data_IF_902411215996
#
_entry.id   IF_902411215996
#
_cell.length_a   1.000
_cell.length_b   1.000
_cell.length_c   1.000
_cell.angle_alpha   90.00
_cell.angle_beta   90.00
_cell.angle_gamma   90.00
#
_symmetry.space_group_name_H-M   'P 1'
#
loop_
_entity.id
_entity.type
_entity.pdbx_description
1 polymer ?
#
# COMPACT_ATOMS: atom_id res chain seq x y z
N UNK A 1 15.58 -0.18 -25.73
CA UNK A 1 14.58 -0.16 -25.22
C UNK A 1 14.96 -0.09 -23.48
N UNK A 2 14.69 0.92 -22.62
CA UNK A 2 14.46 0.79 -21.37
C UNK A 2 14.04 -0.28 -20.88
N UNK A 3 14.97 -1.06 -19.50
CA UNK A 3 14.42 -1.95 -19.00
C UNK A 3 12.98 -1.10 -18.07
N UNK A 4 11.92 -2.41 -18.60
CA UNK A 4 10.74 -2.20 -18.13
C UNK A 4 10.45 -2.70 -16.05
N UNK A 5 9.94 -1.46 -15.25
CA UNK A 5 10.60 -1.49 -14.14
C UNK A 5 8.99 -1.54 -13.60
N UNK A 6 8.77 -2.44 -12.74
CA UNK A 6 7.81 -3.28 -11.70
C UNK A 6 7.93 -2.77 -10.34
N UNK A 7 7.17 -2.35 -9.65
CA UNK A 7 7.33 -1.96 -8.49
C UNK A 7 6.29 -2.38 -7.38
N UNK A 8 7.27 -3.14 -6.25
CA UNK A 8 6.03 -3.47 -5.15
C UNK A 8 5.45 -2.60 -4.61
N UNK A 9 3.95 -2.25 -4.07
CA UNK A 9 3.46 -1.78 -3.01
C UNK A 9 2.92 -1.98 -2.42
N UNK A 10 3.51 -1.98 -0.93
CA UNK A 10 2.29 -2.42 -0.01
C UNK A 10 2.04 -0.84 0.58
N UNK A 11 0.44 -1.16 0.74
CA UNK A 11 -0.59 0.04 0.49
C UNK A 11 -0.98 0.23 1.95
N UNK A 12 -1.04 0.21 3.03
CA UNK A 12 -0.71 0.16 4.27
C UNK A 12 -2.07 1.16 4.35
N UNK A 13 -2.76 0.61 6.15
CA UNK A 13 -3.84 1.73 7.16
C UNK A 13 -2.97 2.98 7.55
N UNK A 14 -1.84 2.67 8.13
CA UNK A 14 -0.93 3.95 8.34
C UNK A 14 -0.36 4.51 7.62
N UNK A 15 0.81 3.59 6.82
CA UNK A 15 2.26 3.78 5.96
C UNK A 15 2.26 3.02 4.90
N UNK A 16 2.53 3.31 3.66
CA UNK A 16 3.02 2.48 3.03
C UNK A 16 4.61 2.63 2.43
N UNK A 17 4.54 1.13 1.68
CA UNK A 17 6.22 1.10 1.18
C UNK A 17 5.87 0.92 -0.05
N UNK A 18 7.10 1.28 -0.92
CA UNK A 18 7.19 0.56 -1.73
C UNK A 18 8.80 -0.10 -2.32
N UNK A 19 8.95 -0.46 -2.85
CA UNK A 19 9.86 -1.30 -3.19
C UNK A 19 10.64 -2.10 -4.98
N UNK A 20 11.57 -1.70 -5.43
CA UNK A 20 12.00 -2.27 -6.74
C UNK A 20 13.09 -3.68 -6.82
N UNK A 21 13.18 -3.80 -7.65
CA UNK A 21 14.41 -5.32 -7.41
C UNK A 21 15.45 -4.57 -8.31
N UNK A 22 16.96 -4.62 -7.82
CA UNK A 22 17.96 -3.99 -8.14
C UNK A 22 19.17 -5.30 -7.96
N UNK A 23 19.41 -6.03 -9.31
CA UNK A 23 20.18 -7.08 -9.09
C UNK A 23 19.88 -8.63 -8.80
N UNK A 24 18.22 -8.72 -8.91
CA UNK A 24 17.84 -9.66 -8.15
C UNK A 24 17.29 -9.18 -6.92
N UNK A 25 17.64 -8.38 -6.43
CA UNK A 25 17.65 -8.02 -4.46
C UNK A 25 16.80 -6.75 -4.42
N UNK A 26 15.61 -7.17 -3.67
CA UNK A 26 14.45 -6.32 -3.20
C UNK A 26 15.15 -4.95 -2.59
N UNK A 27 15.06 -3.61 -2.84
CA UNK A 27 15.60 -2.02 -2.77
C UNK A 27 14.50 -1.39 -2.14
N UNK A 28 14.24 -0.48 -1.12
CA UNK A 28 13.57 0.08 -0.77
C UNK A 28 13.03 1.58 -1.77
N UNK A 29 12.49 1.96 -2.17
CA UNK A 29 12.43 3.39 -2.78
C UNK A 29 11.96 4.55 -1.15
N UNK A 30 13.18 5.75 -1.32
CA UNK A 30 12.67 6.44 -0.08
C UNK A 30 11.44 7.18 -0.69
N UNK A 31 10.58 8.03 0.37
CA UNK A 31 10.13 9.14 0.22
C UNK A 31 10.83 10.36 -0.22
N UNK A 32 10.38 10.76 -0.50
CA UNK A 32 11.01 12.58 -1.11
C UNK A 32 11.09 13.11 0.36
N UNK A 33 10.32 13.48 0.87
CA UNK A 33 10.48 14.04 2.15
C UNK A 33 11.42 13.23 3.07
N UNK A 34 11.52 12.19 3.27
CA UNK A 34 12.86 11.31 3.87
C UNK A 34 13.01 11.62 5.49
N UNK A 35 11.49 12.16 5.92
CA UNK A 35 11.21 12.09 7.57
C UNK A 35 11.08 11.31 8.45
N UNK A 36 10.07 10.08 7.54
CA UNK A 36 9.73 8.75 8.36
C UNK A 36 10.49 7.51 8.27
N UNK A 37 11.17 7.11 9.29
CA UNK A 37 12.23 5.75 9.17
C UNK A 37 13.04 5.66 8.66
N UNK A 38 13.71 6.99 8.51
CA UNK A 38 14.91 6.96 7.56
C UNK A 38 14.52 6.78 5.89
N UNK A 39 13.49 7.89 5.75
CA UNK A 39 12.72 8.19 4.54
C UNK A 39 12.05 6.57 3.66
N UNK A 40 11.69 5.54 4.59
CA UNK A 40 11.67 4.63 3.83
C UNK A 40 9.95 4.15 3.63
N UNK A 41 9.24 4.71 4.22
CA UNK A 41 7.85 4.85 4.67
C UNK A 41 6.91 6.29 4.24
N UNK A 42 6.21 5.67 3.60
CA UNK A 42 5.25 7.21 3.05
C UNK A 42 3.80 7.28 4.12
N UNK A 43 3.58 8.19 4.67
CA UNK A 43 2.65 8.36 5.60
C UNK A 43 1.18 7.99 4.72
N UNK A 44 0.24 6.74 4.94
CA UNK A 44 -0.93 7.02 3.90
C UNK A 44 -2.39 8.12 4.53
N UNK A 45 -1.62 8.85 4.18
CA UNK A 45 -2.26 10.41 4.31
C UNK A 45 -2.40 11.54 3.53
N UNK A 46 -3.73 12.27 3.22
CA UNK A 46 -4.08 12.75 1.80
C UNK A 46 -4.42 14.09 2.81
N UNK A 47 -3.88 15.20 2.42
CA UNK A 47 -4.92 16.36 3.03
C UNK A 47 -4.65 17.18 1.65
N UNK A 48 -6.25 18.78 2.12
CA UNK A 48 -6.37 19.69 1.43
C UNK A 48 -5.48 20.93 2.32
N UNK A 49 -5.08 21.54 1.16
CA UNK A 49 -4.20 23.06 1.88
C UNK A 49 -6.12 24.29 1.54
N UNK A 50 -5.49 25.09 2.72
CA UNK A 50 -6.46 26.38 2.68
C UNK A 50 -7.42 26.66 1.28
N UNK A 51 -6.08 26.65 0.41
CA UNK A 51 -5.96 27.03 -1.40
C UNK A 51 -6.67 25.83 -2.45
N UNK A 52 -6.46 24.67 -1.66
CA UNK A 52 -7.04 23.60 -2.73
C UNK A 52 -6.31 22.99 -2.71
N UNK A 53 -4.80 22.76 -2.58
CA UNK A 53 -3.84 22.12 -3.23
C UNK A 53 -3.52 20.86 -2.25
N UNK A 54 -3.51 19.86 -3.44
CA UNK A 54 -3.53 18.29 -3.03
C UNK A 54 -2.05 17.79 -2.39
N UNK A 55 -1.75 17.76 -0.71
CA UNK A 55 -0.52 17.58 -0.42
C UNK A 55 -1.15 15.73 -0.14
N UNK A 56 0.09 14.84 0.15
CA UNK A 56 0.41 13.34 0.30
C UNK A 56 1.22 13.37 1.65
N UNK A 57 1.16 12.59 1.76
CA UNK A 57 2.70 11.38 2.76
C UNK A 57 3.01 12.61 3.96
N UNK A 58 4.39 12.62 4.65
CA UNK A 58 4.83 13.57 5.58
C UNK A 58 4.03 15.31 6.03
N UNK A 59 4.32 15.75 4.75
CA UNK A 59 3.17 17.04 4.56
C UNK A 59 1.60 17.39 5.08
N UNK A 60 1.28 15.94 4.55
CA UNK A 60 -0.22 15.62 5.40
C UNK A 60 -0.32 15.56 6.47
N UNK A 61 0.35 14.60 7.33
CA UNK A 61 0.63 13.84 8.31
C UNK A 61 0.48 15.41 9.35
N UNK A 62 1.52 16.09 8.99
CA UNK A 62 2.16 16.98 9.85
C UNK A 62 1.42 18.17 10.43
N UNK A 63 0.29 18.55 8.96
CA UNK A 63 -0.93 19.27 9.47
C UNK A 63 -2.32 18.89 9.96
N UNK A 64 -2.43 17.18 9.74
CA UNK A 64 -3.54 16.58 10.35
C UNK A 64 -4.43 17.07 11.54
N UNK A 65 -3.07 17.45 12.70
CA UNK A 65 -3.72 18.07 14.12
C UNK A 65 -4.91 19.82 13.91
N UNK A 66 -3.96 20.27 13.16
CA UNK A 66 -4.58 21.95 12.57
C UNK A 66 -5.49 21.89 11.39
N UNK A 67 -5.55 20.74 10.35
CA UNK A 67 -6.28 20.76 9.16
C UNK A 67 -6.94 19.00 9.42
N UNK A 68 -7.79 18.99 10.74
CA UNK A 68 -8.16 17.56 10.44
C UNK A 68 -9.40 17.31 9.71
N UNK A 69 -10.53 18.47 9.69
CA UNK A 69 -11.61 18.35 8.61
C UNK A 69 -11.03 18.43 7.30
N UNK A 70 -9.98 18.80 6.68
CA UNK A 70 -9.75 17.99 5.50
C UNK A 70 -8.25 17.63 4.92
N UNK A 71 -8.31 16.80 6.39
CA UNK A 71 -7.06 15.91 6.07
C UNK A 71 -7.38 14.18 6.36
N UNK A 72 -7.63 13.63 5.50
CA UNK A 72 -7.76 11.77 5.31
C UNK A 72 -6.66 11.40 5.88
N UNK A 73 -7.10 10.26 6.46
CA UNK A 73 -5.98 8.89 7.32
C UNK A 73 -7.34 7.67 7.50
N UNK A 74 -6.46 6.75 7.12
CA UNK A 74 -6.66 5.42 7.59
C UNK A 74 -8.25 5.01 6.44
N UNK A 75 -7.90 5.61 5.10
CA UNK A 75 -8.96 5.22 3.89
C UNK A 75 -8.66 3.87 3.81
N UNK A 76 -7.88 2.97 3.73
CA UNK A 76 -7.90 1.30 3.73
C UNK A 76 -9.01 1.18 4.12
N UNK A 77 -9.79 1.31 5.18
CA UNK A 77 -10.83 0.93 6.48
C UNK A 77 -11.83 0.80 5.54
N UNK A 78 -12.04 1.71 4.31
CA UNK A 78 -13.26 1.77 3.68
C UNK A 78 -12.96 1.10 2.36
N UNK A 79 -12.02 0.51 1.58
CA UNK A 79 -12.35 0.32 0.54
C UNK A 79 -13.22 -1.13 0.11
N UNK A 80 -13.46 -0.83 -1.19
CA UNK A 80 -14.78 -1.60 -1.21
C UNK A 80 -15.97 -1.28 -1.28
N UNK A 81 -16.24 -0.04 -0.30
CA UNK A 81 -17.75 0.18 0.37
C UNK A 81 -17.95 1.30 0.12
N UNK A 82 -19.30 1.74 0.03
CA UNK A 82 -20.13 3.26 -0.39
C UNK A 82 -19.26 4.14 -0.01
N UNK A 83 -18.79 4.09 1.05
CA UNK A 83 -18.03 5.50 2.11
C UNK A 83 -17.83 6.59 0.99
N UNK A 84 -17.53 7.89 1.44
CA UNK A 84 -17.57 8.93 0.74
C UNK A 84 -16.89 10.04 1.64
N UNK A 85 -15.39 10.52 1.51
CA UNK A 85 -15.06 11.30 2.36
C UNK A 85 -15.36 12.76 1.41
N UNK A 86 -15.39 13.98 2.29
CA UNK A 86 -16.23 15.09 1.51
C UNK A 86 -15.27 16.18 2.28
N UNK A 87 -14.37 16.48 1.36
CA UNK A 87 -13.79 17.80 1.10
C UNK A 87 -13.80 19.22 0.59
N UNK A 88 -14.32 20.12 0.95
CA UNK A 88 -14.57 21.37 0.81
C UNK A 88 -15.83 21.30 -0.84
N UNK A 89 -16.67 20.36 -0.18
CA UNK A 89 -18.29 20.31 -1.30
C UNK A 89 -17.71 19.30 -2.28
N UNK A 90 -16.77 18.58 -2.58
CA UNK A 90 -16.34 17.54 -3.15
C UNK A 90 -16.46 16.30 -2.48
N UNK A 91 -16.75 15.25 -2.83
CA UNK A 91 -16.74 13.88 -2.39
C UNK A 91 -15.80 12.73 -3.32
N UNK A 92 -15.30 12.34 -2.26
CA UNK A 92 -14.16 11.19 -2.77
C UNK A 92 -14.61 10.24 -2.66
N UNK A 93 -14.76 9.09 -3.12
CA UNK A 93 -14.26 7.88 -2.82
C UNK A 93 -13.40 7.72 -2.29
N UNK A 94 -13.19 5.65 -1.44
CA UNK A 94 -11.64 5.44 -1.12
C UNK A 94 -10.77 5.01 -1.93
N UNK A 95 -11.20 5.17 -3.43
CA UNK A 95 -10.40 4.43 -4.45
C UNK A 95 -9.65 5.58 -4.83
N UNK A 96 -10.61 6.91 -4.81
CA UNK A 96 -9.80 7.82 -5.36
C UNK A 96 -8.56 8.74 -4.05
N UNK A 97 -8.98 8.57 -2.83
CA UNK A 97 -7.97 8.84 -1.89
C UNK A 97 -6.41 7.94 -2.01
N UNK A 98 -7.11 6.71 -1.81
CA UNK A 98 -6.00 5.58 -2.12
C UNK A 98 -5.44 5.87 -3.59
N UNK A 99 -5.97 6.52 -4.60
CA UNK A 99 -5.27 6.42 -5.91
C UNK A 99 -3.83 7.73 -5.56
N UNK A 100 -4.65 8.93 -4.60
CA UNK A 100 -3.48 9.76 -4.55
C UNK A 100 -2.72 9.75 -3.62
N UNK A 101 -2.49 8.42 -2.90
CA UNK A 101 -1.48 7.91 -1.95
C UNK A 101 -0.54 7.49 -3.24
N UNK A 102 -1.19 6.46 -4.10
CA UNK A 102 -0.46 6.16 -4.93
C UNK A 102 0.48 6.46 -6.35
N UNK A 103 -0.35 7.87 -6.55
CA UNK A 103 0.33 8.75 -7.46
C UNK A 103 1.70 8.99 -6.52
N UNK A 104 1.58 9.60 -5.69
CA UNK A 104 2.76 10.36 -4.76
C UNK A 104 3.37 9.12 -4.75
N UNK A 105 3.51 7.83 -4.23
CA UNK A 105 4.41 6.85 -4.53
C UNK A 105 5.41 6.71 -5.62
N UNK A 106 4.18 6.77 -6.77
CA UNK A 106 4.46 6.47 -8.21
C UNK A 106 5.77 7.63 -8.58
N UNK A 107 4.96 9.03 -8.08
CA UNK A 107 6.47 10.13 -8.60
C UNK A 107 7.59 10.29 -7.74
N UNK A 108 7.90 9.70 -6.65
CA UNK A 108 8.96 9.52 -5.54
C UNK A 108 9.71 8.54 -6.26
N UNK A 109 8.84 7.39 -6.78
CA UNK A 109 9.69 6.25 -7.48
C UNK A 109 10.05 6.76 -8.92
N UNK A 110 9.95 7.32 -9.85
CA UNK A 110 9.68 7.61 -11.04
C UNK A 110 11.10 8.98 -10.58
N UNK A 111 11.39 9.63 -9.58
CA UNK A 111 12.23 10.75 -9.54
C UNK A 111 13.40 9.75 -9.10
N UNK A 112 13.41 8.95 -8.08
CA UNK A 112 14.44 7.97 -7.15
C UNK A 112 14.98 6.80 -8.52
N UNK A 113 14.11 6.39 -9.67
CA UNK A 113 14.70 5.23 -10.19
C UNK A 113 15.50 6.42 -11.70
N UNK A 114 14.82 7.52 -11.97
CA UNK A 114 14.76 7.89 -12.94
C UNK A 114 14.07 7.62 -14.26
N UNK A 115 13.10 6.76 -14.35
CA UNK A 115 12.52 6.08 -15.28
C UNK A 115 11.00 5.88 -15.11
N UNK A 116 10.23 5.96 -15.82
CA UNK A 116 8.76 6.61 -15.52
C UNK A 116 7.99 4.91 -15.07
N UNK A 117 7.08 4.80 -14.73
CA UNK A 117 7.07 3.78 -13.46
C UNK A 117 5.21 3.54 -13.87
N UNK A 118 5.34 1.98 -15.01
CA UNK A 118 3.72 2.10 -15.50
C UNK A 118 3.13 1.16 -14.47
N UNK A 119 3.89 0.02 -14.09
CA UNK A 119 3.56 -1.35 -13.49
C UNK A 119 3.85 -1.72 -12.14
N UNK A 120 2.89 -2.13 -11.40
CA UNK A 120 2.95 -2.09 -9.68
C UNK A 120 2.25 -3.94 -9.34
N UNK A 121 2.93 -4.59 -8.25
CA UNK A 121 2.36 -5.38 -7.66
C UNK A 121 1.62 -4.70 -6.22
N UNK A 122 1.11 -5.05 -5.94
CA UNK A 122 -0.32 -4.04 -4.66
C UNK A 122 0.18 -5.41 -3.77
N UNK A 123 0.06 -5.17 -2.44
CA UNK A 123 -0.53 -5.94 -1.29
C UNK A 123 -1.93 -5.39 -0.47
N UNK A 124 -2.53 -6.99 -0.27
CA UNK A 124 -3.94 -6.32 0.44
C UNK A 124 -3.81 -7.65 1.70
N UNK A 125 -4.63 -7.32 2.73
CA UNK A 125 -4.80 -8.20 3.82
C UNK A 125 -5.69 -9.34 3.26
N UNK A 126 -5.35 -10.70 3.61
CA UNK A 126 -5.85 -11.78 3.43
C UNK A 126 -6.89 -11.94 3.62
N UNK A 127 -7.90 -11.68 4.14
CA UNK A 127 -9.16 -11.18 4.36
C UNK A 127 -10.24 -10.72 3.28
N UNK A 128 -9.43 -9.61 2.67
CA UNK A 128 -10.16 -8.79 1.43
C UNK A 128 -10.83 -9.70 0.81
N UNK A 129 -11.97 -9.32 0.07
CA UNK A 129 -12.71 -9.56 -0.76
C UNK A 129 -12.43 -9.40 -1.78
N UNK A 130 -13.53 -9.97 -2.84
CA UNK A 130 -13.34 -9.48 -4.31
C UNK A 130 -13.16 -8.02 -4.08
N UNK A 131 -14.65 -7.79 -3.94
CA UNK A 131 -14.98 -6.09 -3.80
C UNK A 131 -13.32 -4.97 -3.17
N UNK A 132 -12.79 -5.79 -2.04
CA UNK A 132 -12.31 -4.87 -1.91
C UNK A 132 -10.51 -5.03 -2.57
N UNK A 133 -10.26 -6.22 -3.16
CA UNK A 133 -9.36 -5.94 -4.35
C UNK A 133 -9.35 -5.47 -5.80
N UNK A 134 -10.76 -5.78 -6.17
CA UNK A 134 -11.20 -5.14 -6.96
C UNK A 134 -10.74 -3.42 -6.89
N UNK A 135 -11.24 -3.02 -6.01
CA UNK A 135 -11.33 -1.63 -5.38
C UNK A 135 -9.92 -0.82 -5.30
N UNK A 136 -9.17 -1.95 -4.98
CA UNK A 136 -7.56 -2.14 -4.89
C UNK A 136 -6.72 -1.75 -6.52
N UNK A 137 -7.48 -2.30 -7.31
CA UNK A 137 -6.33 -2.25 -8.78
C UNK A 137 -7.53 -1.47 -9.45
N UNK A 138 -8.55 -0.75 -9.00
CA UNK A 138 -9.07 0.53 -9.57
C UNK A 138 -8.34 1.65 -8.37
N UNK A 139 -7.90 1.55 -7.80
CA UNK A 139 -7.17 2.96 -7.19
C UNK A 139 -6.02 2.98 -7.99
N UNK A 140 -5.40 1.71 -8.20
CA UNK A 140 -4.07 1.72 -9.33
C UNK A 140 -4.23 2.51 -10.24
N UNK A 141 -5.14 2.02 -10.99
CA UNK A 141 -5.69 2.34 -12.15
C UNK A 141 -5.66 4.07 -12.51
N UNK A 142 -6.72 4.56 -11.30
CA UNK A 142 -6.82 5.95 -10.98
C UNK A 142 -5.32 6.75 -11.13
N UNK A 143 -4.20 6.01 -10.22
CA UNK A 143 -3.15 6.38 -9.73
C UNK A 143 -2.35 6.36 -11.39
N UNK A 144 -2.77 6.00 -12.37
CA UNK A 144 -2.39 5.57 -13.42
C UNK A 144 -0.88 4.56 -13.95
N UNK A 145 -0.73 3.24 -13.10
CA UNK A 145 -0.33 2.15 -12.75
C UNK A 145 -1.68 1.22 -12.94
N UNK A 146 -0.35 0.42 -14.28
CA UNK A 146 -0.78 -0.92 -14.45
C UNK A 146 -0.83 -2.24 -13.65
N UNK A 147 -1.96 -2.53 -12.49
CA UNK A 147 -1.78 -3.73 -11.21
C UNK A 147 -1.62 -4.86 -11.95
N UNK A 148 0.14 -5.72 -11.88
CA UNK A 148 0.22 -6.62 -12.68
C UNK A 148 -0.55 -7.73 -11.87
N UNK A 149 -0.53 -7.49 -10.60
CA UNK A 149 -0.95 -8.61 -9.62
C UNK A 149 -1.10 -7.93 -8.36
N UNK A 150 -2.62 -8.97 -7.45
CA UNK A 150 -2.93 -8.12 -5.97
C UNK A 150 -1.97 -9.60 -5.13
N UNK A 151 -1.48 -9.44 -4.26
CA UNK A 151 -1.01 -10.39 -3.18
C UNK A 151 -1.09 -10.02 -2.13
N UNK A 152 -1.68 -11.23 -1.35
CA UNK A 152 -1.65 -11.28 0.35
C UNK A 152 -0.29 -10.91 0.68
N UNK A 153 -0.68 -9.68 1.83
CA UNK A 153 0.34 -9.08 2.69
C UNK A 153 1.19 -10.27 3.65
N UNK A 154 0.51 -11.30 4.04
CA UNK A 154 0.94 -12.29 4.45
C UNK A 154 2.09 -13.51 3.68
N UNK A 155 1.38 -13.61 2.37
CA UNK A 155 2.19 -14.42 1.56
C UNK A 155 3.50 -13.50 1.11
N UNK A 156 3.25 -12.34 0.51
CA UNK A 156 4.58 -11.47 0.66
C UNK A 156 5.57 -11.63 1.95
N UNK A 157 5.08 -11.09 2.87
CA UNK A 157 6.06 -11.18 3.86
C UNK A 157 6.87 -12.58 4.15
N UNK A 158 6.30 -13.54 3.94
CA UNK A 158 6.64 -15.11 3.95
C UNK A 158 7.57 -15.44 2.79
N UNK A 159 7.24 -14.61 1.57
CA UNK A 159 8.33 -14.06 0.55
C UNK A 159 9.75 -13.57 0.75
N UNK A 160 9.36 -12.91 1.11
CA UNK A 160 10.37 -11.65 1.72
C UNK A 160 11.28 -12.35 2.85
N UNK A 161 10.52 -13.20 3.66
CA UNK A 161 11.60 -13.92 4.51
C UNK A 161 12.11 -14.75 3.94
N UNK A 162 12.07 -15.76 2.89
CA UNK A 162 12.95 -16.26 2.25
C UNK A 162 12.32 -17.89 2.35
N UNK A 163 10.91 -18.32 2.48
CA UNK A 163 9.92 -19.02 2.49
C UNK A 163 9.82 -19.35 1.22
N UNK A 164 10.11 -19.29 0.11
CA UNK A 164 9.55 -19.66 -1.11
C UNK A 164 10.75 -20.80 -1.88
N UNK A 165 11.56 -21.54 -0.76
CA UNK A 165 12.74 -22.33 -0.86
C UNK A 165 11.91 -23.59 -0.42
N UNK A 166 12.66 -24.84 -1.45
CA UNK A 166 11.87 -26.07 -1.14
C UNK A 166 11.95 -27.05 0.17
N UNK A 167 10.65 -27.36 0.60
CA UNK A 167 9.78 -28.08 1.65
C UNK A 167 8.62 -27.55 2.37
N UNK A 168 8.04 -28.48 2.61
CA UNK A 168 6.62 -28.51 3.26
C UNK A 168 6.44 -27.37 4.95
N UNK A 169 5.93 -26.62 5.02
CA UNK A 169 6.29 -25.48 6.24
C UNK A 169 4.83 -25.20 6.47
N UNK A 170 4.28 -25.33 7.66
CA UNK A 170 3.38 -24.47 8.08
C UNK A 170 3.82 -23.03 9.31
N UNK A 171 3.31 -21.76 8.52
CA UNK A 171 3.84 -20.56 9.25
C UNK A 171 2.62 -19.90 9.68
N UNK A 172 2.75 -19.66 10.48
CA UNK A 172 2.07 -18.22 11.48
C UNK A 172 2.46 -17.02 11.05
N UNK A 173 2.42 -16.00 10.42
CA UNK A 173 2.59 -14.47 10.14
C UNK A 173 1.07 -13.88 10.85
N UNK A 174 2.00 -13.12 11.58
CA UNK A 174 1.37 -11.84 13.04
C UNK A 174 2.14 -10.40 11.97
N UNK A 175 0.83 -9.72 11.52
CA UNK A 175 1.20 -8.43 10.96
C UNK A 175 0.49 -7.86 12.39
N UNK A 176 1.37 -6.81 12.91
CA UNK A 176 0.88 -5.60 13.55
C UNK A 176 0.70 -4.29 13.23
N UNK A 177 0.31 -3.95 12.62
CA UNK A 177 0.31 -2.63 11.92
C UNK A 177 -0.31 -1.07 12.86
N UNK A 178 -0.46 -0.19 12.46
CA UNK A 178 -1.00 1.11 13.62
C UNK A 178 -2.21 1.27 13.27
N UNK A 179 -3.06 0.27 13.58
CA UNK A 179 -4.84 0.29 13.21
C UNK A 179 -5.41 -1.21 12.49
N UNK A 180 -4.52 -2.10 12.32
CA UNK A 180 -5.28 -3.61 11.96
C UNK A 180 -3.81 -4.58 12.57
N UNK A 181 -4.57 -5.44 13.66
CA UNK A 181 -3.68 -6.87 13.90
C UNK A 181 -4.45 -8.05 13.12
N UNK A 182 -2.86 -8.94 12.36
CA UNK A 182 -3.51 -10.02 11.70
C UNK A 182 -2.93 -10.93 11.60
N UNK A 183 -3.52 -11.95 12.13
CA UNK A 183 -2.73 -13.31 11.66
C UNK A 183 -3.09 -14.28 10.71
N UNK A 184 -2.38 -14.89 10.09
CA UNK A 184 -2.25 -15.60 9.07
C UNK A 184 -2.08 -17.14 9.46
N UNK A 185 -2.44 -18.21 9.30
CA UNK A 185 -1.55 -18.94 9.00
C UNK A 185 -1.71 -20.07 7.65
N UNK A 186 -0.89 -20.09 7.56
CA UNK A 186 -0.25 -20.51 5.46
C UNK A 186 0.01 -22.05 5.36
N UNK A 187 -0.02 -23.12 4.84
CA UNK A 187 1.17 -24.32 4.01
C UNK A 187 1.63 -23.66 3.23
N UNK A 188 2.79 -23.73 3.14
CA UNK A 188 3.88 -24.08 1.66
C UNK A 188 4.25 -25.39 1.39
N UNK A 189 3.98 -25.31 0.00
CA UNK A 189 4.70 -26.42 -0.04
C UNK A 189 5.00 -26.47 -1.97
N UNK A 190 6.56 -26.29 -1.99
CA UNK A 190 7.48 -26.37 -3.25
C UNK A 190 7.16 -24.70 -3.80
N UNK A 191 6.86 -24.03 -3.21
CA UNK A 191 7.00 -22.53 -3.54
C UNK A 191 5.17 -21.99 -3.83
N UNK A 192 4.50 -22.99 -3.90
CA UNK A 192 2.94 -22.58 -3.39
C UNK A 192 2.20 -21.61 -2.18
N UNK A 193 1.27 -21.46 -1.66
CA UNK A 193 1.23 -20.28 -0.82
C UNK A 193 0.01 -20.58 -0.24
N UNK A 194 -0.62 -21.62 0.46
CA UNK A 194 -2.15 -21.60 0.96
C UNK A 194 -2.23 -21.38 2.21
N UNK A 195 -3.27 -20.28 2.18
CA UNK A 195 -3.98 -19.73 3.48
C UNK A 195 -4.81 -20.40 3.93
N UNK A 196 -4.43 -21.28 4.67
CA UNK A 196 -5.43 -22.31 6.22
C UNK A 196 -6.34 -21.30 6.86
N UNK A 197 -6.10 -19.98 7.12
CA UNK A 197 -7.32 -19.45 8.25
C UNK A 197 -6.30 -17.63 8.64
N UNK A 198 -7.32 -17.08 8.34
CA UNK A 198 -6.75 -15.88 8.88
C UNK A 198 -7.79 -14.98 10.06
N UNK A 199 -7.33 -14.32 11.00
CA UNK A 199 -8.20 -13.90 11.69
C UNK A 199 -6.97 -12.79 12.37
N UNK A 200 -8.22 -11.55 12.85
CA UNK A 200 -7.57 -10.15 12.93
C UNK A 200 -8.60 -9.46 13.32
N UNK A 201 -8.06 -8.57 14.22
CA UNK A 201 -8.73 -6.78 14.54
C UNK A 201 -8.29 -5.47 13.38
N UNK A 202 -10.00 -5.25 13.00
CA UNK A 202 -9.18 -3.95 11.86
C UNK A 202 -9.42 -2.75 12.41
N UNK A 203 -9.52 -2.36 14.12
CA UNK A 203 -9.94 -1.31 14.77
C UNK A 203 -9.16 -1.18 15.71
N UNK A 204 -7.68 -1.54 15.92
CA UNK A 204 -7.19 -0.76 17.36
C UNK A 204 -6.76 0.79 16.98
#
# INVERSE_FOLDING_TARGET
MGKEVIIGIDLGTTNSEAAHLEGGRPVIIPSAEGSTFGGKMFPSVVAFTKDGDRIVGDPAKRQAVLNPQNTVMRIKRHMGTKHRVTIKKKKYSPEEISAMILQKIKADAEAHLGVDIEKAVITVPAYFNDGQRQSTIDAGKIAGLKVERIINEPTAAALAYGLDKEGEYTVAVLDLGGGTFDVTIMEMDDGVFDVISTSGDNKL
#
